data_IF_946547390855
#
_entry.id   IF_946547390855
#
_cell.length_a   1.000
_cell.length_b   1.000
_cell.length_c   1.000
_cell.angle_alpha   90.00
_cell.angle_beta   90.00
_cell.angle_gamma   90.00
#
_symmetry.space_group_name_H-M   'P 1'
#
loop_
_entity.id
_entity.type
_entity.pdbx_description
1 polymer ?
#
# COMPACT_ATOMS: atom_id res chain seq x y z
N UNK A 1 27.44 -13.46 -30.50
CA UNK A 1 27.61 -13.45 -28.34
C UNK A 1 26.84 -14.91 -27.97
N UNK A 2 25.99 -15.22 -28.28
CA UNK A 2 25.35 -16.59 -28.11
C UNK A 2 24.85 -17.65 -28.69
N UNK A 3 25.72 -17.44 -29.83
CA UNK A 3 25.83 -18.90 -30.64
C UNK A 3 25.67 -20.25 -30.08
N UNK A 4 26.57 -20.45 -29.39
CA UNK A 4 27.29 -21.25 -28.39
C UNK A 4 26.84 -21.85 -26.94
N UNK A 5 25.88 -20.80 -27.22
CA UNK A 5 24.99 -20.96 -25.04
C UNK A 5 23.80 -21.59 -25.34
N UNK A 6 23.33 -22.28 -24.39
CA UNK A 6 21.77 -22.31 -24.34
C UNK A 6 21.23 -21.15 -23.57
N UNK A 7 19.98 -21.09 -23.63
CA UNK A 7 18.80 -19.76 -23.25
C UNK A 7 19.33 -19.47 -21.69
N UNK A 8 19.35 -20.55 -20.86
CA UNK A 8 19.97 -20.21 -19.80
C UNK A 8 21.29 -19.77 -19.33
N UNK A 9 22.61 -20.27 -19.93
CA UNK A 9 23.42 -19.23 -19.74
C UNK A 9 23.19 -18.03 -20.81
N UNK A 10 22.34 -17.52 -21.66
CA UNK A 10 22.39 -16.31 -22.45
C UNK A 10 21.73 -15.58 -21.67
N UNK A 11 20.93 -16.07 -20.57
CA UNK A 11 20.09 -15.43 -19.68
C UNK A 11 20.66 -14.90 -18.45
N UNK A 12 21.59 -15.78 -17.87
CA UNK A 12 22.62 -15.43 -16.67
C UNK A 12 23.61 -14.45 -17.33
N UNK A 13 23.90 -14.28 -18.49
CA UNK A 13 25.09 -13.17 -18.33
C UNK A 13 24.30 -12.28 -18.77
N UNK A 14 23.11 -12.09 -19.77
CA UNK A 14 21.97 -10.80 -19.28
C UNK A 14 22.34 -10.06 -18.21
N UNK A 15 21.97 -10.61 -17.43
CA UNK A 15 21.42 -10.52 -15.90
C UNK A 15 22.50 -9.90 -15.02
N UNK A 16 24.04 -10.76 -15.51
CA UNK A 16 25.28 -10.31 -14.79
C UNK A 16 25.94 -9.15 -15.17
N UNK A 17 25.71 -8.70 -16.96
CA UNK A 17 25.49 -7.21 -17.59
C UNK A 17 25.02 -6.80 -16.93
N UNK A 18 23.78 -6.60 -16.65
CA UNK A 18 22.21 -5.73 -15.74
C UNK A 18 23.95 -5.15 -14.76
N UNK A 19 23.77 -6.22 -13.89
CA UNK A 19 24.35 -5.77 -12.36
C UNK A 19 25.75 -5.12 -12.88
N UNK A 20 26.53 -5.51 -13.24
CA UNK A 20 28.23 -4.97 -13.30
C UNK A 20 27.64 -3.33 -13.82
N UNK A 21 26.49 -3.18 -14.87
CA UNK A 21 26.06 -1.90 -15.48
C UNK A 21 25.52 -0.90 -14.14
N UNK A 22 24.54 -1.48 -13.21
CA UNK A 22 23.89 -1.14 -12.62
C UNK A 22 24.80 -0.68 -11.17
N UNK A 23 26.17 -1.27 -10.68
CA UNK A 23 26.86 -1.32 -10.09
C UNK A 23 27.65 -0.31 -10.48
N UNK A 24 28.15 0.03 -11.34
CA UNK A 24 29.13 0.84 -11.97
C UNK A 24 28.68 2.30 -12.34
N UNK A 25 27.54 2.50 -12.19
CA UNK A 25 26.89 3.67 -12.90
C UNK A 25 25.75 4.23 -11.90
N UNK A 26 25.17 3.41 -11.15
CA UNK A 26 24.06 3.64 -10.10
C UNK A 26 24.15 3.98 -9.24
N UNK A 27 24.69 2.63 -8.27
CA UNK A 27 24.82 2.94 -7.25
C UNK A 27 25.71 3.48 -6.32
N UNK A 28 26.34 4.27 -6.75
CA UNK A 28 27.48 5.23 -6.69
C UNK A 28 26.78 6.01 -5.51
N UNK A 29 26.51 5.76 -3.73
CA UNK A 29 26.18 6.82 -3.14
C UNK A 29 26.82 8.18 -3.07
N UNK A 30 26.19 9.01 -2.75
CA UNK A 30 27.47 9.84 -2.65
C UNK A 30 27.00 10.47 -1.37
N UNK A 31 28.06 10.58 -0.49
CA UNK A 31 28.03 10.30 1.06
C UNK A 31 27.27 12.26 1.15
N UNK A 32 26.55 12.40 1.72
CA UNK A 32 25.80 13.92 2.00
C UNK A 32 27.06 14.71 2.83
N UNK A 33 26.68 15.97 1.86
CA UNK A 33 27.85 17.22 2.58
C UNK A 33 26.18 18.48 3.17
N UNK A 34 27.29 19.22 4.07
CA UNK A 34 26.59 20.39 4.45
C UNK A 34 25.84 21.25 3.79
N UNK A 35 25.15 21.48 3.08
CA UNK A 35 24.62 22.07 2.02
C UNK A 35 24.11 21.55 0.55
N UNK A 36 24.41 20.53 0.60
CA UNK A 36 23.42 19.30 -0.67
C UNK A 36 21.84 19.71 0.00
N UNK A 37 21.39 19.32 -0.97
CA UNK A 37 20.02 19.53 -0.84
C UNK A 37 19.47 17.98 -0.12
N UNK A 38 18.64 18.18 1.11
CA UNK A 38 18.11 16.70 1.57
C UNK A 38 16.66 16.41 0.45
N UNK A 39 16.45 15.43 -0.34
CA UNK A 39 14.75 15.41 -0.70
C UNK A 39 14.27 15.10 0.49
N UNK A 40 12.85 15.19 -0.05
CA UNK A 40 11.68 15.24 0.77
C UNK A 40 11.46 13.32 0.95
N UNK A 41 11.33 12.70 -0.37
CA UNK A 41 12.00 11.76 -0.97
C UNK A 41 12.67 10.94 -1.43
N UNK A 42 13.49 9.93 -1.17
CA UNK A 42 14.18 9.25 -2.63
C UNK A 42 13.91 8.03 -2.73
N UNK A 43 14.50 7.23 -3.73
CA UNK A 43 14.32 5.60 -3.98
C UNK A 43 15.69 5.36 -3.66
N UNK A 44 15.25 4.10 -2.77
CA UNK A 44 15.98 3.10 -2.14
C UNK A 44 16.15 1.80 -2.94
N UNK A 45 16.66 1.30 -4.05
CA UNK A 45 17.02 0.97 -4.96
C UNK A 45 18.64 0.60 -4.70
N UNK A 46 18.79 -1.07 -5.69
CA UNK A 46 20.33 -1.17 -6.20
C UNK A 46 20.23 -1.87 -7.14
N UNK A 47 21.17 -2.69 -7.83
CA UNK A 47 20.94 -3.48 -8.85
C UNK A 47 20.21 -4.68 -8.85
N UNK A 48 19.70 -4.64 -7.87
CA UNK A 48 19.36 -6.22 -8.01
C UNK A 48 17.59 -5.81 -8.24
N UNK A 49 16.63 -4.81 -7.95
CA UNK A 49 15.90 -4.63 -8.90
C UNK A 49 15.52 -4.70 -10.49
N UNK A 50 16.81 -4.12 -10.80
CA UNK A 50 17.01 -3.63 -12.22
C UNK A 50 16.91 -5.25 -12.90
N UNK A 51 18.07 -6.29 -12.19
CA UNK A 51 18.38 -7.49 -12.57
C UNK A 51 16.65 -8.46 -12.53
N UNK A 52 15.85 -8.06 -11.32
CA UNK A 52 14.73 -8.72 -11.58
C UNK A 52 13.83 -8.54 -12.34
N UNK A 53 13.85 -6.72 -12.67
CA UNK A 53 12.85 -6.66 -14.38
C UNK A 53 13.47 -6.96 -15.04
N UNK A 54 15.02 -6.96 -15.61
CA UNK A 54 15.15 -7.50 -17.36
C UNK A 54 14.90 -8.98 -16.92
N UNK A 55 15.00 -10.06 -15.96
CA UNK A 55 14.85 -11.49 -15.61
C UNK A 55 13.50 -11.51 -15.88
N UNK A 56 12.51 -10.72 -15.72
CA UNK A 56 11.27 -10.86 -16.01
C UNK A 56 11.11 -10.62 -17.13
N UNK A 57 11.62 -9.20 -17.94
CA UNK A 57 11.44 -9.31 -19.07
C UNK A 57 11.90 -10.07 -20.45
N UNK A 58 12.96 -11.20 -19.61
CA UNK A 58 13.62 -11.70 -20.74
C UNK A 58 12.39 -13.60 -20.73
N UNK A 59 11.78 -14.05 -19.79
CA UNK A 59 10.42 -14.53 -20.04
C UNK A 59 9.26 -14.20 -21.11
N UNK A 60 9.37 -13.02 -21.80
CA UNK A 60 8.64 -12.75 -22.99
C UNK A 60 7.05 -12.76 -22.54
N UNK A 61 6.31 -12.97 -21.48
CA UNK A 61 5.68 -12.93 -21.18
C UNK A 61 5.33 -11.34 -20.00
N UNK A 62 4.94 -10.62 -20.99
CA UNK A 62 4.84 -9.35 -20.63
C UNK A 62 3.35 -8.93 -19.60
N UNK A 63 2.99 -9.97 -19.07
CA UNK A 63 1.79 -9.39 -18.06
C UNK A 63 1.94 -10.54 -17.00
N UNK A 64 1.19 -10.39 -15.76
CA UNK A 64 1.07 -11.35 -14.86
C UNK A 64 1.32 -12.75 -14.74
N UNK A 65 2.22 -13.12 -13.95
CA UNK A 65 2.89 -14.35 -14.41
C UNK A 65 3.77 -14.98 -13.37
N UNK A 66 4.64 -15.62 -13.20
CA UNK A 66 5.53 -16.14 -12.14
C UNK A 66 5.99 -15.40 -10.72
N UNK A 67 6.49 -14.05 -11.58
CA UNK A 67 6.80 -12.94 -10.30
C UNK A 67 5.92 -12.51 -9.60
N UNK A 68 4.96 -11.93 -10.28
CA UNK A 68 3.20 -11.93 -9.66
C UNK A 68 2.75 -12.82 -8.39
N UNK A 69 3.07 -14.03 -8.65
CA UNK A 69 2.35 -15.36 -7.76
C UNK A 69 3.63 -15.25 -6.49
N UNK A 70 4.98 -15.14 -7.13
CA UNK A 70 6.02 -14.95 -6.21
C UNK A 70 5.89 -14.11 -4.78
N UNK A 71 5.54 -13.15 -5.78
CA UNK A 71 5.64 -11.67 -4.70
C UNK A 71 3.77 -11.66 -4.07
N UNK A 72 2.68 -12.12 -4.43
CA UNK A 72 2.15 -12.10 -3.87
C UNK A 72 1.82 -13.18 -2.57
N UNK A 73 2.71 -13.95 -2.97
CA UNK A 73 3.23 -15.24 -1.94
C UNK A 73 3.96 -14.67 -0.50
N UNK A 74 5.17 -14.50 -0.99
CA UNK A 74 5.74 -13.63 -0.22
C UNK A 74 5.60 -12.69 0.33
N UNK A 75 5.11 -11.55 -0.21
CA UNK A 75 4.47 -10.73 0.55
C UNK A 75 2.84 -10.82 1.78
N UNK A 76 2.62 -11.33 1.24
CA UNK A 76 1.39 -11.78 2.04
C UNK A 76 2.18 -12.43 3.52
N UNK A 77 3.23 -13.17 3.08
CA UNK A 77 3.63 -14.23 4.42
C UNK A 77 4.61 -12.98 5.06
N UNK A 78 5.25 -12.09 4.56
CA UNK A 78 5.80 -10.98 5.01
C UNK A 78 4.72 -10.23 5.81
N UNK A 79 3.84 -9.97 5.71
CA UNK A 79 2.54 -9.47 6.76
C UNK A 79 2.42 -10.56 7.24
N UNK A 80 2.03 -11.64 7.03
CA UNK A 80 1.34 -12.67 7.89
C UNK A 80 -0.01 -12.55 7.86
N UNK A 81 -0.57 -12.05 6.51
CA UNK A 81 -2.27 -12.24 5.75
C UNK A 81 -2.02 -13.65 5.33
N UNK A 82 -3.54 -13.65 4.52
CA UNK A 82 -3.64 -14.80 4.04
C UNK A 82 -3.54 -14.71 2.58
N UNK A 83 -3.59 -13.30 2.16
CA UNK A 83 -3.85 -12.83 0.50
C UNK A 83 -3.75 -11.97 0.61
N UNK A 84 -2.61 -11.55 -0.79
CA UNK A 84 -1.91 -10.45 -1.57
C UNK A 84 -2.16 -10.54 -2.85
N UNK A 85 -2.68 -9.29 -3.53
CA UNK A 85 -2.98 -8.86 -4.74
C UNK A 85 -2.32 -7.94 -5.28
N UNK A 86 -1.15 -8.12 -6.37
CA UNK A 86 -0.42 -7.35 -7.00
C UNK A 86 -1.31 -6.23 -7.34
N UNK A 87 -0.82 -5.02 -8.03
CA UNK A 87 -1.41 -4.10 -8.69
C UNK A 87 -0.19 -3.04 -9.38
N UNK A 88 -0.67 -2.24 -10.26
CA UNK A 88 0.72 -1.97 -10.68
C UNK A 88 0.70 -0.49 -9.94
N UNK A 89 0.16 0.12 -9.06
CA UNK A 89 0.46 1.12 -8.14
C UNK A 89 -0.46 1.22 -7.23
N UNK A 90 0.36 2.04 -5.90
CA UNK A 90 -0.83 2.32 -4.28
C UNK A 90 -2.28 2.96 -4.77
N UNK A 91 -2.06 3.80 -5.82
CA UNK A 91 -3.39 4.19 -6.10
C UNK A 91 -4.68 3.13 -6.74
N UNK A 92 -3.68 1.99 -7.62
CA UNK A 92 -4.41 1.03 -7.94
C UNK A 92 -4.59 -0.09 -7.08
N UNK A 93 -3.91 -0.43 -5.74
CA UNK A 93 -4.67 -1.02 -4.72
C UNK A 93 -5.87 -0.13 -3.68
N UNK A 94 -5.35 1.11 -3.84
CA UNK A 94 -6.46 1.92 -2.57
C UNK A 94 -8.04 1.73 -3.35
N UNK A 95 -8.20 2.05 -5.19
CA UNK A 95 -8.98 1.43 -5.76
C UNK A 95 -9.35 0.28 -5.65
N UNK A 96 -8.86 -0.93 -5.89
CA UNK A 96 -8.94 -2.29 -6.00
C UNK A 96 -9.71 -2.54 -4.37
N UNK A 97 -9.07 -2.13 -3.34
CA UNK A 97 -9.50 -2.42 -2.44
C UNK A 97 -10.88 -1.76 -1.62
N UNK A 98 -10.84 -0.78 -2.21
CA UNK A 98 -12.51 0.20 -2.38
C UNK A 98 -13.70 -0.52 -2.59
N UNK A 99 -13.02 -0.72 -3.54
CA UNK A 99 -14.25 -1.66 -5.14
C UNK A 99 -14.26 -3.09 -4.55
N UNK A 100 -13.63 -3.54 -3.84
CA UNK A 100 -14.02 -5.04 -3.26
C UNK A 100 -15.10 -4.87 -2.30
N UNK A 101 -15.33 -3.99 -1.71
CA UNK A 101 -15.96 -3.61 -0.29
C UNK A 101 -17.46 -3.16 -1.29
N UNK A 102 -17.57 -2.99 -2.71
CA UNK A 102 -18.81 -2.62 -3.62
C UNK A 102 -19.07 -3.72 -4.23
N UNK A 103 -18.82 -5.11 -3.73
CA UNK A 103 -19.40 -6.45 -4.31
C UNK A 103 -20.65 -6.58 -3.65
N UNK A 104 -21.61 -7.48 -4.60
CA UNK A 104 -22.97 -7.75 -4.30
C UNK A 104 -22.61 -8.81 -3.12
N UNK A 105 -21.57 -10.29 -2.88
CA UNK A 105 -21.53 -10.71 -2.05
C UNK A 105 -21.52 -10.74 -0.85
N UNK A 106 -21.09 -9.14 -0.56
CA UNK A 106 -20.83 -8.59 0.50
C UNK A 106 -22.37 -8.51 1.20
N UNK A 107 -23.54 -8.60 0.58
CA UNK A 107 -24.94 -8.72 1.00
C UNK A 107 -25.52 -7.34 1.86
N UNK A 108 -25.73 -7.23 2.71
CA UNK A 108 -25.62 -6.03 3.98
C UNK A 108 -24.84 -4.86 4.22
N UNK A 109 -23.90 -5.51 4.08
CA UNK A 109 -22.00 -4.64 4.36
C UNK A 109 -21.61 -4.28 2.77
N UNK A 110 -22.11 -4.33 1.71
CA UNK A 110 -21.85 -4.07 0.67
C UNK A 110 -22.16 -2.77 0.75
N UNK A 111 -21.00 -1.71 0.21
CA UNK A 111 -21.01 -0.24 0.14
C UNK A 111 -21.87 0.20 -1.70
N UNK A 112 -22.41 0.87 -1.44
CA UNK A 112 -23.34 1.45 -2.55
C UNK A 112 -23.14 2.55 -2.82
N UNK A 113 -23.81 3.42 -4.26
CA UNK A 113 -23.82 4.89 -4.24
C UNK A 113 -24.61 5.67 -3.21
N UNK A 114 -23.88 6.32 -2.45
CA UNK A 114 -24.88 7.63 -1.54
C UNK A 114 -23.87 6.99 0.08
N UNK A 115 -23.38 6.02 0.00
CA UNK A 115 -23.53 5.31 0.75
C UNK A 115 -22.17 6.03 1.56
N UNK A 116 -21.56 6.25 3.34
CA UNK A 116 -20.74 7.24 3.30
C UNK A 116 -19.46 6.58 3.93
N UNK A 117 -18.13 6.83 3.97
CA UNK A 117 -17.16 6.73 4.03
C UNK A 117 -16.07 7.77 4.80
N UNK A 118 -15.88 7.40 6.17
CA UNK A 118 -15.42 8.64 6.83
C UNK A 118 -13.42 8.43 6.58
N UNK A 119 -13.03 9.59 6.25
CA UNK A 119 -11.58 10.18 5.41
C UNK A 119 -11.09 11.28 6.62
N UNK A 120 -9.92 11.72 5.78
CA UNK A 120 -9.67 13.02 6.51
C UNK A 120 -9.12 13.83 5.30
N UNK A 121 -9.01 14.96 5.04
CA UNK A 121 -8.84 16.12 4.22
C UNK A 121 -7.58 16.30 3.66
N UNK A 122 -6.60 16.45 5.35
CA UNK A 122 -5.14 15.87 4.88
C UNK A 122 -4.70 15.12 4.45
N UNK A 123 -4.80 14.51 3.41
CA UNK A 123 -3.53 13.43 2.61
C UNK A 123 -3.71 13.12 1.26
N UNK A 124 -3.43 12.04 1.05
CA UNK A 124 -3.26 11.75 -0.62
C UNK A 124 -4.03 11.77 -1.02
N UNK A 125 -4.62 12.05 -2.27
CA UNK A 125 -5.84 11.97 -2.81
C UNK A 125 -6.47 10.78 -3.11
N UNK A 126 -5.54 9.91 -3.94
CA UNK A 126 -6.12 8.55 -3.69
C UNK A 126 -6.13 7.46 -2.71
N UNK A 127 -6.28 8.18 -1.70
CA UNK A 127 -7.23 7.95 -0.47
C UNK A 127 -8.53 7.83 -0.61
N UNK A 128 -8.73 9.29 -1.27
CA UNK A 128 -10.25 9.72 -1.05
C UNK A 128 -11.19 9.56 -2.24
N UNK A 129 -10.36 9.33 -3.96
CA UNK A 129 -10.89 9.06 -5.12
C UNK A 129 -11.44 8.03 -4.98
N UNK A 130 -10.83 7.11 -4.88
CA UNK A 130 -11.98 5.81 -5.01
C UNK A 130 -13.64 5.62 -4.49
N UNK A 131 -13.54 6.29 -3.71
CA UNK A 131 -14.76 6.74 -2.94
C UNK A 131 -16.08 7.68 -4.02
N UNK A 132 -15.27 8.62 -4.35
CA UNK A 132 -16.36 9.82 -5.14
C UNK A 132 -16.21 8.79 -6.45
N UNK A 133 -15.31 8.26 -7.17
CA UNK A 133 -15.32 7.92 -8.59
C UNK A 133 -16.76 6.61 -8.34
N UNK A 134 -16.59 6.16 -7.54
CA UNK A 134 -17.89 4.85 -7.39
C UNK A 134 -19.26 5.48 -6.74
N UNK A 135 -19.25 6.63 -6.35
CA UNK A 135 -20.80 7.52 -6.02
C UNK A 135 -20.90 7.64 -4.68
N UNK A 136 -20.19 7.17 -3.56
CA UNK A 136 -20.08 7.06 -2.12
C UNK A 136 -19.63 8.29 -1.58
N UNK A 137 -19.88 8.48 -0.53
CA UNK A 137 -19.71 10.65 -0.23
C UNK A 137 -18.70 10.03 0.70
N UNK A 138 -17.40 11.22 0.57
CA UNK A 138 -16.57 11.02 1.59
C UNK A 138 -17.07 11.89 2.92
N UNK A 139 -16.73 11.16 4.06
CA UNK A 139 -17.01 12.06 5.57
C UNK A 139 -16.03 12.63 6.15
N UNK A 140 -15.50 14.04 6.08
CA UNK A 140 -14.07 14.40 6.32
C UNK A 140 -14.54 14.77 7.71
N UNK A 141 -13.30 14.00 8.85
CA UNK A 141 -12.95 14.18 9.95
C UNK A 141 -11.59 15.26 10.00
N UNK A 142 -11.09 15.97 10.95
CA UNK A 142 -9.84 16.81 11.01
C UNK A 142 -8.99 15.92 11.66
N UNK A 143 -7.73 16.58 11.88
CA UNK A 143 -6.80 15.84 12.47
C UNK A 143 -5.88 16.27 13.00
N UNK A 144 -5.75 15.71 14.31
CA UNK A 144 -4.80 15.98 15.12
C UNK A 144 -2.97 16.51 14.87
N UNK A 145 -2.51 17.80 15.44
CA UNK A 145 -1.43 18.21 15.63
C UNK A 145 -0.98 17.87 16.75
N UNK A 146 0.64 17.52 16.31
CA UNK A 146 1.32 17.22 15.74
C UNK A 146 1.49 16.02 14.56
N UNK A 147 0.72 15.10 15.05
CA UNK A 147 0.10 13.79 14.62
C UNK A 147 -0.05 13.80 13.03
N UNK A 148 -0.92 14.58 12.46
CA UNK A 148 -1.67 14.62 11.14
C UNK A 148 -2.19 12.95 10.94
N UNK A 149 -2.31 12.54 12.03
CA UNK A 149 -3.07 11.51 11.69
C UNK A 149 -4.80 12.16 12.27
N UNK A 150 -6.13 11.14 11.75
CA UNK A 150 -7.28 11.92 11.74
C UNK A 150 -7.33 11.62 13.81
N UNK A 151 -8.46 12.28 13.96
CA UNK A 151 -8.63 12.49 15.29
C UNK A 151 -9.63 12.04 15.76
N UNK A 152 -9.59 10.39 16.41
CA UNK A 152 -10.59 9.63 17.22
C UNK A 152 -11.54 9.96 18.06
N UNK A 153 -11.46 11.19 18.29
CA UNK A 153 -12.48 11.84 19.39
C UNK A 153 -13.56 12.85 18.77
N UNK A 154 -13.52 12.36 16.99
CA UNK A 154 -14.14 13.19 16.28
C UNK A 154 -14.99 12.06 15.46
N UNK A 155 -14.48 10.85 15.66
CA UNK A 155 -15.22 10.28 14.98
C UNK A 155 -16.58 9.68 15.13
N UNK A 156 -17.49 9.87 16.74
CA UNK A 156 -18.84 9.59 16.66
C UNK A 156 -19.48 10.58 16.21
N UNK A 157 -19.18 11.45 15.86
CA UNK A 157 -19.54 12.84 15.34
C UNK A 157 -20.07 13.11 13.82
N UNK A 158 -19.16 12.19 13.32
CA UNK A 158 -18.93 11.98 11.57
C UNK A 158 -19.63 10.32 11.39
N UNK A 159 -20.32 9.96 12.42
CA UNK A 159 -20.96 8.41 11.69
C UNK A 159 -22.39 8.83 11.37
N UNK A 160 -23.00 8.20 10.81
CA UNK A 160 -24.18 8.25 10.33
C UNK A 160 -24.87 6.99 9.66
N UNK A 161 -26.59 6.69 10.02
CA UNK A 161 -26.51 5.28 9.35
C UNK A 161 -26.51 5.01 7.66
N UNK A 162 -25.59 5.79 7.18
CA UNK A 162 -25.42 5.54 6.10
C UNK A 162 -23.88 5.24 5.92
N UNK A 163 -23.11 5.30 7.19
CA UNK A 163 -21.79 5.22 7.16
C UNK A 163 -21.45 3.47 7.18
N UNK A 164 -20.50 3.21 5.96
CA UNK A 164 -19.90 1.79 5.80
C UNK A 164 -18.81 1.29 5.96
N UNK A 165 -17.86 2.44 6.34
CA UNK A 165 -16.50 2.73 6.23
C UNK A 165 -15.51 3.70 6.72
N UNK A 166 -13.81 3.44 6.91
CA UNK A 166 -13.33 4.21 7.44
C UNK A 166 -12.43 3.91 6.59
N UNK A 167 -11.84 4.87 5.85
CA UNK A 167 -10.76 4.45 5.05
C UNK A 167 -9.31 5.92 5.05
N UNK A 168 -8.06 5.15 5.76
CA UNK A 168 -7.57 6.41 6.19
C UNK A 168 -5.72 5.71 5.88
N UNK A 169 -5.06 6.67 5.33
CA UNK A 169 -3.17 6.46 5.28
C UNK A 169 -2.95 6.94 6.98
N UNK A 170 -1.64 5.98 7.10
CA UNK A 170 -1.07 6.64 8.31
C UNK A 170 0.19 7.60 7.98
N UNK A 171 -0.14 8.90 8.09
CA UNK A 171 0.17 9.64 7.48
C UNK A 171 1.77 10.10 7.70
N UNK A 172 2.58 9.66 6.49
CA UNK A 172 3.73 10.02 6.74
C UNK A 172 5.10 8.94 7.37
N UNK A 173 4.46 7.44 7.44
CA UNK A 173 4.71 6.74 7.77
C UNK A 173 4.57 6.52 9.30
N UNK A 174 3.45 7.39 9.83
CA UNK A 174 3.24 7.81 11.32
C UNK A 174 1.83 6.95 11.58
N UNK A 175 1.72 5.69 12.21
CA UNK A 175 0.45 4.94 12.26
C UNK A 175 -0.52 6.27 13.47
N UNK A 176 -1.46 6.09 12.86
CA UNK A 176 -3.11 6.74 13.36
C UNK A 176 -2.88 6.14 14.60
N UNK A 177 -3.86 5.82 15.84
CA UNK A 177 -4.80 5.23 17.00
C UNK A 177 -5.49 4.70 16.01
N UNK A 178 -4.52 3.25 15.73
CA UNK A 178 -5.35 1.90 15.44
C UNK A 178 -6.07 1.38 16.46
N UNK A 179 -5.99 1.52 17.74
CA UNK A 179 -6.71 0.90 18.53
C UNK A 179 -8.29 1.67 18.47
N UNK A 180 -7.95 2.93 18.75
CA UNK A 180 -9.01 3.55 19.08
C UNK A 180 -10.15 3.70 17.71
N UNK A 181 -9.68 4.10 16.26
CA UNK A 181 -10.39 3.57 15.15
C UNK A 181 -10.70 2.29 14.84
N UNK A 182 -9.78 1.25 15.37
CA UNK A 182 -10.49 -0.38 15.08
C UNK A 182 -11.84 -0.58 15.64
N UNK A 183 -11.76 -0.38 17.37
CA UNK A 183 -12.55 0.08 18.40
C UNK A 183 -14.05 0.58 17.59
N UNK A 184 -14.06 1.79 17.40
CA UNK A 184 -15.13 2.31 16.41
C UNK A 184 -15.71 1.80 15.68
N UNK A 185 -14.80 1.16 14.29
CA UNK A 185 -15.40 0.62 13.11
C UNK A 185 -16.11 -1.30 14.23
N UNK A 186 -15.34 -1.65 14.93
CA UNK A 186 -16.41 -2.85 15.29
C UNK A 186 -17.75 -2.52 16.40
N UNK A 187 -17.52 -1.48 17.14
CA UNK A 187 -18.55 -0.93 17.05
C UNK A 187 -19.72 -0.48 16.06
N UNK A 188 -19.32 0.08 15.10
CA UNK A 188 -20.39 0.68 14.26
C UNK A 188 -20.75 -0.23 13.35
N UNK A 189 -20.12 -1.70 13.23
CA UNK A 189 -19.96 -2.60 12.14
C UNK A 189 -19.69 -2.11 10.96
N UNK A 190 -18.04 -1.38 10.72
CA UNK A 190 -17.85 -0.71 9.72
C UNK A 190 -16.75 -1.17 9.04
N UNK A 191 -16.45 -1.22 8.08
CA UNK A 191 -14.79 -1.57 6.83
C UNK A 191 -13.82 -0.60 7.64
N UNK A 192 -13.02 -1.26 7.67
CA UNK A 192 -11.31 -0.26 7.79
C UNK A 192 -10.52 -0.71 7.10
N UNK A 193 -10.57 0.31 6.08
CA UNK A 193 -9.18 0.15 4.85
C UNK A 193 -7.98 1.11 5.61
N UNK A 194 -6.70 0.14 5.36
CA UNK A 194 -5.57 0.74 5.86
C UNK A 194 -4.95 1.39 4.82
N UNK A 195 -4.85 3.00 4.35
CA UNK A 195 -4.03 2.67 2.84
C UNK A 195 -2.24 3.12 4.02
N UNK A 196 -1.89 2.04 3.48
CA UNK A 196 -0.24 2.02 4.35
C UNK A 196 1.00 2.03 3.14
N UNK A 197 0.48 3.28 2.46
CA UNK A 197 1.76 3.39 0.90
C UNK A 197 2.96 4.02 2.07
N UNK A 198 2.80 4.88 3.33
CA UNK A 198 3.70 5.82 3.65
C UNK A 198 4.40 4.65 4.74
N UNK A 199 3.37 3.44 5.17
CA UNK A 199 4.03 2.82 6.67
C UNK A 199 3.84 1.80 6.43
N UNK A 200 4.58 1.05 4.96
CA UNK A 200 5.24 0.27 5.48
C UNK A 200 6.53 -0.18 5.98
N UNK A 201 6.17 -1.66 6.47
CA UNK A 201 7.09 -2.26 7.86
C UNK A 201 6.74 -1.19 9.23
N UNK A 202 6.08 -0.45 9.11
CA UNK A 202 5.42 0.37 10.34
C UNK A 202 4.98 -0.65 11.60
N UNK A 203 4.79 -0.30 12.79
CA UNK A 203 4.41 -1.04 13.80
C UNK A 203 3.49 -0.48 14.63
N UNK A 204 2.57 -0.91 15.39
CA UNK A 204 1.92 -0.92 16.33
C UNK A 204 1.32 -1.78 17.14
N UNK A 205 1.47 -1.43 18.63
CA UNK A 205 0.95 -1.98 19.48
C UNK A 205 -0.76 -1.82 19.96
N UNK A 206 -1.33 -2.92 20.04
CA UNK A 206 -2.79 -3.32 19.66
C UNK A 206 -2.87 -4.63 20.57
N UNK A 207 -3.60 -4.22 21.96
CA UNK A 207 -3.97 -5.38 22.71
C UNK A 207 -2.66 -5.86 23.47
N UNK A 208 -1.63 -5.45 23.44
CA UNK A 208 -0.35 -5.79 23.67
C UNK A 208 0.43 -6.85 23.13
N UNK A 209 -0.11 -6.81 21.43
CA UNK A 209 1.14 -7.57 20.36
C UNK A 209 1.45 -6.19 20.00
N UNK A 210 2.54 -6.23 19.14
CA UNK A 210 3.26 -5.47 17.90
C UNK A 210 2.91 -6.21 16.62
N UNK A 211 2.39 -5.39 15.71
CA UNK A 211 1.90 -5.81 14.38
C UNK A 211 1.73 -5.05 13.43
N UNK A 212 2.03 -5.40 12.26
CA UNK A 212 2.62 -4.62 11.40
C UNK A 212 0.97 -3.42 11.02
N UNK A 213 1.45 -2.25 10.56
CA UNK A 213 0.20 -1.79 9.75
C UNK A 213 0.19 -2.23 8.65
N UNK A 214 -1.16 -1.82 8.18
CA UNK A 214 -2.07 -2.36 7.02
C UNK A 214 -2.15 -4.19 7.14
N UNK A 215 -2.14 -4.89 8.66
CA UNK A 215 -3.18 -5.43 9.06
C UNK A 215 -3.89 -5.62 9.73
N UNK A 216 -4.27 -4.61 10.30
CA UNK A 216 -5.39 -4.06 11.55
C UNK A 216 -6.48 -4.60 11.15
N UNK A 217 -6.67 -3.59 10.17
CA UNK A 217 -8.18 -3.09 9.13
C UNK A 217 -8.38 -4.74 8.50
N UNK A 218 -9.36 -4.45 8.06
CA UNK A 218 -10.39 -5.69 7.01
C UNK A 218 -9.08 -5.56 5.57
N UNK A 219 -8.73 -4.70 5.36
CA UNK A 219 -8.10 -4.39 4.40
C UNK A 219 -6.69 -3.61 4.51
N UNK A 220 -5.58 -4.04 4.15
CA UNK A 220 -4.16 -2.90 4.25
C UNK A 220 -3.58 -2.97 2.53
N UNK A 221 -3.65 -1.81 1.94
CA UNK A 221 -3.19 -1.08 0.92
C UNK A 221 -1.80 -1.08 1.27
N UNK A 222 -0.63 -1.01 -0.31
CA UNK A 222 0.74 -0.58 0.06
C UNK A 222 1.01 -0.29 -1.62
#
# INVERSE_FOLDING_TARGET
MFEEMTEQQAREQILEMTKEYCEKYHNQKKPYKKGDRIPYASRVYDADEMVNLVDSSLEFWLTSGRFTKEFESEFAKYLGVKYCSLVNSGSSANLLAFMALTSPLLKERQILPGDEVITVAAGFPTTVAPVIQYGAVPVFVDVAIPQYNIDPNLLEQAVSEKTKAVMLAHTLGNPFDLKAVKDFCDRHNLWLIEDNCDALGSRYTIDGESRLTGTIGDIGTS
#
